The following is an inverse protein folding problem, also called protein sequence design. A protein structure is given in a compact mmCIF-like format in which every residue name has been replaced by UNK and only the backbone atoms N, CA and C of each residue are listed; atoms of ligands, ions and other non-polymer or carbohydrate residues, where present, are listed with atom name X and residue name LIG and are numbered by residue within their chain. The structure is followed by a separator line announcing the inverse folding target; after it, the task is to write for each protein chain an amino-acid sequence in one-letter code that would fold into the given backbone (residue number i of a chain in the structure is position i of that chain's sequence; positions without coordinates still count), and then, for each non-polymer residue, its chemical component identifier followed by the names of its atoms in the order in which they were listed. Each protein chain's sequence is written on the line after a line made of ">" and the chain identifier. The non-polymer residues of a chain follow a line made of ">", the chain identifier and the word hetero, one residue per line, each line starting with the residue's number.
data_IF_314207180602
#
_entry.id   IF_314207180602
#
_cell.length_a   1.000
_cell.length_b   1.000
_cell.length_c   1.000
_cell.angle_alpha   90.00
_cell.angle_beta   90.00
_cell.angle_gamma   90.00
#
_symmetry.space_group_name_H-M   'P 1'
#
loop_
_entity.id
_entity.type
_entity.pdbx_description
1 polymer ?
#
# COMPACT_ATOMS: atom_id res chain seq x y z
N UNK A 1 13.65 5.11 -36.03
CA UNK A 1 14.32 5.16 -35.04
C UNK A 1 13.39 4.97 -33.94
N UNK A 2 12.34 4.72 -32.83
CA UNK A 2 11.52 5.07 -32.16
C UNK A 2 12.13 5.43 -30.83
N UNK A 3 12.32 6.22 -31.13
CA UNK A 3 12.58 6.23 -30.02
C UNK A 3 12.48 6.34 -29.25
N UNK A 4 12.23 5.78 -28.50
CA UNK A 4 12.14 5.06 -27.38
C UNK A 4 11.54 5.75 -27.01
N UNK A 5 10.58 6.25 -26.31
CA UNK A 5 9.96 6.71 -26.07
C UNK A 5 10.52 6.39 -25.26
N UNK A 6 10.82 6.68 -24.54
CA UNK A 6 11.20 6.88 -22.70
C UNK A 6 9.81 6.59 -22.15
N UNK A 7 9.91 4.93 -22.11
CA UNK A 7 8.36 4.75 -21.45
C UNK A 7 8.16 4.54 -19.83
N UNK A 8 7.47 5.62 -19.36
CA UNK A 8 6.88 5.85 -17.91
C UNK A 8 6.30 4.42 -17.53
N UNK A 9 7.40 4.01 -16.28
CA UNK A 9 6.33 3.22 -15.24
C UNK A 9 6.21 3.34 -13.92
N UNK A 10 4.75 3.67 -13.52
CA UNK A 10 4.86 3.62 -12.19
C UNK A 10 4.62 2.54 -11.23
N UNK A 11 5.37 2.58 -9.93
CA UNK A 11 5.58 1.66 -9.07
C UNK A 11 5.19 2.00 -7.75
N UNK A 12 4.06 1.12 -7.27
CA UNK A 12 3.75 1.71 -5.70
C UNK A 12 4.15 0.29 -4.92
N UNK A 13 5.19 0.96 -3.90
CA UNK A 13 4.95 -0.41 -2.78
C UNK A 13 4.68 0.26 -1.51
N UNK A 14 3.88 -0.75 -0.81
CA UNK A 14 3.60 -0.74 0.65
C UNK A 14 4.26 -1.42 1.42
N UNK A 15 4.86 -1.07 1.87
CA UNK A 15 5.58 -1.98 3.06
C UNK A 15 4.87 -2.05 4.63
N UNK A 16 5.78 -2.30 5.39
CA UNK A 16 5.06 -2.23 6.86
C UNK A 16 5.00 -1.04 7.29
N UNK A 17 6.57 -0.42 7.26
CA UNK A 17 6.71 1.14 7.85
C UNK A 17 6.07 2.27 6.87
N UNK A 18 6.21 1.88 5.27
CA UNK A 18 6.69 3.23 4.51
C UNK A 18 5.61 2.57 3.32
N UNK A 19 4.95 3.37 2.65
CA UNK A 19 4.24 3.52 0.95
C UNK A 19 5.20 4.54 0.53
N UNK A 20 5.64 3.95 -0.77
CA UNK A 20 7.03 4.74 -1.36
C UNK A 20 6.06 4.61 -2.90
N UNK A 21 6.30 5.58 -3.85
CA UNK A 21 5.82 5.46 -4.90
C UNK A 21 6.77 6.17 -5.70
N UNK A 22 7.25 5.83 -7.11
CA UNK A 22 7.83 6.24 -7.83
C UNK A 22 7.37 6.31 -9.54
N UNK A 23 7.93 7.28 -10.53
CA UNK A 23 7.73 7.04 -11.82
C UNK A 23 9.26 6.92 -12.36
N UNK A 24 9.27 5.79 -12.99
CA UNK A 24 10.60 4.88 -13.24
C UNK A 24 10.78 5.19 -15.46
N UNK A 25 11.94 5.68 -15.54
CA UNK A 25 11.54 5.93 -17.30
C UNK A 25 13.13 5.99 -17.75
N UNK A 26 13.26 4.98 -18.68
CA UNK A 26 15.06 5.35 -18.59
C UNK A 26 16.39 4.66 -17.62
N UNK A 27 15.71 4.07 -16.94
CA UNK A 27 16.44 3.38 -16.25
C UNK A 27 16.77 4.79 -15.25
N UNK A 28 15.77 5.13 -15.22
CA UNK A 28 16.15 6.67 -14.30
C UNK A 28 14.89 7.34 -13.03
N UNK A 29 14.66 7.90 -11.76
CA UNK A 29 14.06 8.39 -11.33
C UNK A 29 12.98 9.45 -11.83
N UNK A 30 12.12 9.67 -12.51
CA UNK A 30 11.80 10.97 -12.55
C UNK A 30 10.96 11.65 -11.78
N UNK A 31 10.06 11.05 -10.57
CA UNK A 31 9.18 11.67 -9.76
C UNK A 31 9.20 10.29 -8.76
N UNK A 32 9.21 10.88 -7.17
CA UNK A 32 8.90 10.04 -7.00
C UNK A 32 8.81 10.66 -5.21
N UNK A 33 7.82 9.78 -3.99
CA UNK A 33 7.26 10.20 -2.92
C UNK A 33 7.23 9.18 -2.07
N UNK A 34 7.34 9.39 -0.31
CA UNK A 34 7.43 8.61 0.50
C UNK A 34 6.34 9.08 1.47
N UNK A 35 5.87 8.20 2.35
CA UNK A 35 4.48 8.69 3.41
C UNK A 35 5.14 7.59 4.17
N UNK A 36 5.07 7.74 5.58
CA UNK A 36 5.23 7.04 6.64
C UNK A 36 3.66 6.23 7.18
N UNK A 37 3.00 5.56 5.88
CA UNK A 37 2.14 4.92 6.19
C UNK A 37 2.27 2.88 5.94
N UNK A 38 1.83 2.24 6.30
CA UNK A 38 1.70 0.88 5.56
C UNK A 38 1.33 0.08 7.12
N UNK A 39 1.64 -1.52 6.15
CA UNK A 39 1.09 -2.10 7.50
C UNK A 39 0.93 -2.21 9.11
N UNK A 40 1.95 -1.75 9.26
CA UNK A 40 2.21 -1.95 11.22
C UNK A 40 1.15 -0.76 11.18
N UNK A 41 0.85 0.59 10.99
CA UNK A 41 -0.32 1.57 11.05
C UNK A 41 -1.50 1.33 10.70
N UNK A 42 -1.98 -0.09 9.32
CA UNK A 42 -3.22 -0.06 9.20
C UNK A 42 -3.31 -0.94 11.06
N UNK A 43 -2.48 -1.89 11.19
CA UNK A 43 -2.79 -2.85 12.68
C UNK A 43 -3.23 -1.95 13.81
N UNK A 44 -2.53 -0.74 13.72
CA UNK A 44 -2.40 -0.14 15.18
C UNK A 44 -3.93 0.73 14.66
N UNK A 45 -4.47 0.85 13.30
CA UNK A 45 -5.57 1.23 13.63
C UNK A 45 -7.14 0.61 13.84
N UNK A 46 -6.68 -0.39 13.02
CA UNK A 46 -7.67 -1.91 13.63
C UNK A 46 -7.66 -1.63 15.26
N UNK A 47 -6.68 -2.11 15.96
CA UNK A 47 -6.46 -1.95 17.90
C UNK A 47 -7.14 -1.07 18.08
N UNK A 48 -6.91 0.37 17.47
CA UNK A 48 -7.89 1.34 17.67
C UNK A 48 -9.43 1.54 17.49
N UNK A 49 -9.88 0.97 16.78
CA UNK A 49 -11.18 0.66 15.86
C UNK A 49 -11.52 -0.49 17.19
N UNK A 50 -11.25 -1.16 17.32
CA UNK A 50 -11.92 -2.36 18.59
C UNK A 50 -12.11 -1.97 19.59
N UNK A 51 -10.83 -1.55 20.14
CA UNK A 51 -10.84 -0.63 21.73
C UNK A 51 -12.21 0.53 21.86
N UNK A 52 -12.25 1.65 20.80
CA UNK A 52 -13.24 2.20 20.35
C UNK A 52 -14.76 1.97 20.23
N UNK A 53 -14.90 0.47 19.29
CA UNK A 53 -16.21 0.74 19.10
C UNK A 53 -16.89 -0.39 19.67
N UNK A 54 -16.04 -1.14 20.36
CA UNK A 54 -16.05 -2.32 20.77
C UNK A 54 -15.75 -2.91 22.65
N UNK A 55 -15.24 -1.86 22.92
CA UNK A 55 -14.76 -2.37 23.80
C UNK A 55 -13.85 -3.33 24.76
N UNK A 56 -12.98 -3.40 23.56
CA UNK A 56 -11.96 -4.63 23.22
C UNK A 56 -10.55 -4.55 23.32
N UNK A 57 -10.14 -4.78 24.00
CA UNK A 57 -8.27 -4.83 24.21
C UNK A 57 -7.81 -5.75 22.95
N UNK A 58 -7.12 -5.56 21.86
CA UNK A 58 -6.23 -6.97 21.18
C UNK A 58 -5.09 -6.19 21.27
N UNK A 59 -4.12 -7.39 20.98
CA UNK A 59 -2.75 -6.83 20.65
C UNK A 59 -2.82 -6.47 19.18
N UNK A 60 -1.33 -5.73 18.14
CA UNK A 60 -0.48 -5.98 17.24
C UNK A 60 -0.77 -6.38 16.15
N UNK A 61 -0.82 -8.14 16.63
CA UNK A 61 -0.54 -9.62 16.49
C UNK A 61 -1.80 -9.94 15.73
N UNK A 62 -2.57 -9.47 17.01
CA UNK A 62 -4.14 -10.17 16.67
C UNK A 62 -5.24 -8.88 15.80
N UNK A 63 -4.50 -7.82 15.55
CA UNK A 63 -4.67 -6.94 14.71
C UNK A 63 -4.42 -7.15 12.78
N UNK A 64 -3.13 -8.08 13.39
CA UNK A 64 -2.41 -8.30 11.91
C UNK A 64 -2.86 -9.58 11.31
N UNK A 65 -3.33 -10.55 12.02
CA UNK A 65 -4.54 -11.63 11.81
C UNK A 65 -5.87 -11.55 11.23
N UNK A 66 -6.15 -10.05 11.91
CA UNK A 66 -7.54 -9.31 11.54
C UNK A 66 -7.19 -9.44 9.32
N UNK A 67 -6.65 -8.41 9.70
CA UNK A 67 -6.17 -7.78 8.46
C UNK A 67 -5.72 -8.76 7.85
N UNK A 68 -5.14 -9.76 7.29
CA UNK A 68 -4.84 -10.70 6.54
C UNK A 68 -5.99 -11.32 6.53
N UNK A 69 -7.07 -11.84 7.55
CA UNK A 69 -8.01 -12.73 7.27
C UNK A 69 -10.00 -12.21 6.25
N UNK A 70 -9.79 -11.00 7.18
CA UNK A 70 -10.55 -10.10 6.60
C UNK A 70 -10.61 -8.48 6.17
N UNK A 71 -9.64 -7.96 5.94
CA UNK A 71 -9.27 -6.85 5.67
C UNK A 71 -9.20 -6.35 4.31
N UNK A 72 -10.41 -5.59 4.06
CA UNK A 72 -10.46 -4.97 2.75
C UNK A 72 -10.14 -3.52 2.08
N UNK A 73 -9.56 -3.26 1.30
CA UNK A 73 -10.06 -1.57 0.52
C UNK A 73 -11.02 -1.09 0.48
N UNK A 74 -11.57 -1.74 -0.02
CA UNK A 74 -12.97 -1.61 0.06
C UNK A 74 -14.47 -1.97 0.52
N UNK A 75 -15.65 -1.65 0.76
CA UNK A 75 -16.47 -2.37 1.56
C UNK A 75 -16.96 -3.35 0.44
N UNK A 76 -17.63 -4.34 0.37
CA UNK A 76 -17.70 -5.61 0.41
C UNK A 76 -19.62 -6.08 0.43
N UNK A 77 -19.93 -5.93 -0.60
CA UNK A 77 -21.75 -6.46 -0.95
C UNK A 77 -21.78 -7.63 -0.34
N UNK A 78 -20.76 -9.02 0.22
CA UNK A 78 -20.49 -10.36 0.80
C UNK A 78 -19.56 -9.62 2.20
N UNK A 79 -19.92 -9.56 2.86
CA UNK A 79 -19.37 -9.22 4.11
C UNK A 79 -18.88 -10.54 5.26
N UNK A 80 -17.25 -10.96 5.13
CA UNK A 80 -16.72 -11.45 6.06
C UNK A 80 -16.52 -11.41 6.83
N UNK A 81 -16.90 -12.05 8.02
CA UNK A 81 -16.85 -11.81 9.17
C UNK A 81 -15.83 -13.16 9.96
N UNK A 82 -15.54 -12.56 11.16
CA UNK A 82 -14.41 -13.49 11.93
C UNK A 82 -14.88 -13.27 13.52
N UNK A 83 -14.77 -14.29 14.52
CA UNK A 83 -14.71 -14.21 15.99
C UNK A 83 -13.11 -13.93 16.52
N UNK A 84 -13.11 -12.36 17.18
CA UNK A 84 -11.73 -12.11 17.70
C UNK A 84 -11.99 -12.40 19.10
N UNK A 85 -10.94 -12.61 19.81
CA UNK A 85 -10.90 -12.87 21.27
C UNK A 85 -9.81 -11.66 21.92
N UNK A 86 -10.20 -10.82 22.97
CA UNK A 86 -9.66 -9.92 23.55
C UNK A 86 -9.84 -9.82 25.13
N UNK A 87 -9.53 -8.76 25.69
CA UNK A 87 -10.28 -8.53 26.89
C UNK A 87 -10.89 -7.68 26.94
N UNK A 88 -11.97 -7.58 27.36
CA UNK A 88 -13.14 -6.76 27.70
C UNK A 88 -12.65 -5.29 28.72
N UNK A 89 -12.75 -4.19 28.43
CA UNK A 89 -12.35 -2.79 28.86
C UNK A 89 -12.94 -2.65 29.53
N UNK A 90 -14.52 -3.10 30.05
CA UNK A 90 -15.38 -3.15 31.51
C UNK A 90 -15.31 -3.90 32.43
N UNK A 91 -15.18 -5.18 32.35
CA UNK A 91 -15.13 -6.08 33.29
C UNK A 91 -13.18 -6.53 33.51
N UNK A 92 -12.92 -6.29 32.25
CA UNK A 92 -11.45 -7.18 32.45
C UNK A 92 -11.34 -8.32 32.52
N UNK A 93 -12.83 -8.93 31.89
CA UNK A 93 -12.18 -10.73 31.69
C UNK A 93 -12.40 -10.64 30.26
N UNK A 94 -12.05 -11.86 29.98
CA UNK A 94 -11.81 -12.46 28.38
C UNK A 94 -12.91 -12.24 27.61
N UNK A 95 -13.17 -12.14 26.17
CA UNK A 95 -14.36 -11.76 25.89
C UNK A 95 -14.28 -11.72 24.42
N UNK A 96 -15.13 -12.60 23.29
CA UNK A 96 -15.08 -13.24 22.43
C UNK A 96 -16.34 -11.89 21.06
N UNK A 97 -16.02 -11.37 20.78
CA UNK A 97 -16.63 -10.90 19.72
C UNK A 97 -16.40 -11.18 17.93
N UNK A 98 -17.92 -11.10 17.40
CA UNK A 98 -17.34 -11.25 16.01
C UNK A 98 -17.35 -9.33 15.23
N UNK A 99 -16.83 -9.33 14.11
CA UNK A 99 -15.72 -8.34 13.50
C UNK A 99 -16.56 -8.70 12.12
N UNK A 100 -16.69 -7.80 11.42
CA UNK A 100 -16.90 -7.53 9.55
C UNK A 100 -15.99 -6.80 9.02
N UNK A 101 -16.01 -7.71 7.79
CA UNK A 101 -14.88 -6.71 6.99
C UNK A 101 -14.70 -5.41 6.90
N UNK A 102 -16.29 -4.99 6.92
CA UNK A 102 -16.91 -3.85 6.26
C UNK A 102 -16.27 -2.71 7.35
N UNK A 103 -16.43 -3.24 8.91
CA UNK A 103 -15.76 -3.03 9.51
C UNK A 103 -14.37 -2.35 10.10
N UNK A 104 -13.79 -3.37 9.25
CA UNK A 104 -11.94 -3.51 8.94
C UNK A 104 -11.74 -2.21 8.13
N UNK A 105 -12.85 -2.04 7.03
CA UNK A 105 -12.77 -1.25 6.12
C UNK A 105 -12.58 0.24 6.27
N UNK A 106 -13.76 0.52 7.79
CA UNK A 106 -14.18 1.84 7.90
C UNK A 106 -12.75 2.36 9.15
N UNK A 107 -12.31 1.04 9.61
CA UNK A 107 -11.21 1.09 10.46
C UNK A 107 -9.82 2.07 10.12
N UNK A 108 -9.95 1.77 8.82
CA UNK A 108 -8.26 1.65 7.84
C UNK A 108 -8.43 3.36 6.77
N UNK A 109 -9.47 3.95 6.74
CA UNK A 109 -10.12 4.61 5.75
C UNK A 109 -8.66 5.75 6.05
N UNK A 110 -8.32 6.28 7.07
CA UNK A 110 -7.01 7.16 7.03
C UNK A 110 -5.97 6.99 6.35
N UNK A 111 -5.34 5.33 6.61
CA UNK A 111 -4.39 4.75 5.84
C UNK A 111 -4.15 4.89 4.79
N UNK A 112 -5.65 4.19 3.95
CA UNK A 112 -5.72 4.30 2.74
C UNK A 112 -5.97 5.49 1.79
N UNK A 113 -6.13 6.38 2.96
CA UNK A 113 -6.32 8.07 2.02
C UNK A 113 -4.55 8.64 1.99
N UNK A 114 -3.73 7.75 2.43
CA UNK A 114 -2.46 8.54 3.08
C UNK A 114 -1.95 7.95 2.18
N UNK A 115 -2.31 6.85 1.65
CA UNK A 115 -1.18 5.69 0.75
C UNK A 115 -2.40 6.61 -1.13
N UNK A 116 -3.24 6.55 -0.62
CA UNK A 116 -3.91 7.38 -2.26
C UNK A 116 -3.23 8.79 -2.40
N UNK A 117 -3.16 9.65 -1.30
CA UNK A 117 -2.41 11.09 -1.45
C UNK A 117 -1.21 10.97 -2.14
N UNK A 118 -0.03 9.96 -1.47
CA UNK A 118 1.00 9.56 -1.95
C UNK A 118 1.02 9.57 -3.17
N UNK A 119 0.17 8.54 -4.25
CA UNK A 119 -0.10 8.04 -5.38
C UNK A 119 -0.18 9.33 -6.08
N UNK A 120 -1.10 10.08 -5.58
CA UNK A 120 -1.76 11.45 -6.76
C UNK A 120 -0.56 12.49 -6.40
N UNK A 121 0.31 12.74 -5.80
CA UNK A 121 1.38 13.58 -5.21
C UNK A 121 2.39 13.42 -6.11
N UNK A 122 2.93 11.87 -6.95
CA UNK A 122 3.75 11.67 -7.87
C UNK A 122 3.11 12.10 -9.08
N UNK A 123 1.68 11.76 -9.32
CA UNK A 123 0.97 11.39 -10.74
C UNK A 123 1.08 13.13 -11.15
N UNK A 124 1.23 13.64 -10.20
CA UNK A 124 0.62 15.45 -10.24
C UNK A 124 2.14 15.74 -10.79
N UNK A 125 3.27 15.63 -10.19
CA UNK A 125 4.36 16.07 -10.61
C UNK A 125 5.05 15.23 -11.70
N UNK A 126 4.21 14.34 -11.88
CA UNK A 126 5.14 13.85 -13.48
C UNK A 126 4.95 14.52 -14.96
N UNK A 127 5.67 14.31 -15.79
CA UNK A 127 5.17 15.18 -16.99
C UNK A 127 4.61 14.56 -17.88
N UNK A 128 3.85 15.79 -18.40
CA UNK A 128 2.67 14.75 -19.47
C UNK A 128 2.66 13.74 -20.04
N UNK A 129 3.83 13.61 -20.99
CA UNK A 129 4.29 13.07 -22.26
C UNK A 129 4.10 11.39 -20.51
N UNK A 130 4.84 11.15 -19.44
CA UNK A 130 5.05 9.94 -19.18
C UNK A 130 3.39 9.70 -18.55
N UNK A 131 2.66 10.72 -18.09
CA UNK A 131 1.32 10.32 -17.69
C UNK A 131 0.40 9.61 -19.02
N UNK A 132 0.83 9.77 -19.87
CA UNK A 132 -0.05 9.09 -21.10
C UNK A 132 0.57 7.70 -21.16
N UNK A 133 1.59 7.25 -21.06
CA UNK A 133 2.82 5.90 -20.89
C UNK A 133 1.88 5.43 -19.72
N UNK A 134 1.83 5.96 -18.42
CA UNK A 134 1.06 5.07 -17.66
C UNK A 134 0.00 4.79 -17.25
N UNK A 135 -1.10 5.46 -18.65
CA UNK A 135 -2.62 5.67 -18.52
C UNK A 135 -2.45 4.24 -18.92
N UNK A 136 -1.66 3.96 -20.24
CA UNK A 136 -1.74 3.11 -20.87
C UNK A 136 -1.20 1.78 -20.09
N UNK A 137 -0.08 1.54 -19.76
CA UNK A 137 0.30 0.53 -18.87
C UNK A 137 0.27 0.51 -17.54
N UNK A 138 -0.68 0.99 -16.56
CA UNK A 138 -0.88 0.76 -15.48
C UNK A 138 0.24 0.98 -14.58
N UNK A 139 -0.09 0.61 -13.14
CA UNK A 139 0.94 0.63 -12.21
C UNK A 139 1.09 -0.67 -11.37
N UNK A 140 2.19 -0.42 -10.77
CA UNK A 140 2.77 -2.22 -10.08
C UNK A 140 2.37 -2.02 -9.14
N UNK A 141 2.16 -2.80 -8.19
CA UNK A 141 1.65 -2.86 -6.45
C UNK A 141 2.60 -4.02 -5.64
N UNK A 142 3.29 -3.27 -5.29
CA UNK A 142 4.46 -4.75 -4.50
C UNK A 142 4.23 -4.32 -3.20
N UNK A 143 4.98 -5.31 -2.46
CA UNK A 143 5.55 -5.31 -0.55
C UNK A 143 4.24 -5.65 0.03
N UNK A 144 4.18 -6.40 1.09
CA UNK A 144 2.95 -6.93 2.05
C UNK A 144 1.67 -6.24 1.68
N UNK A 145 1.37 -4.62 1.77
CA UNK A 145 0.80 -3.82 1.65
C UNK A 145 -0.50 -4.31 0.67
N UNK A 146 0.34 -4.63 -0.86
CA UNK A 146 -0.65 -5.08 -1.77
C UNK A 146 -1.23 -6.45 -1.59
N UNK A 147 -1.10 -6.94 -0.28
CA UNK A 147 -2.05 -8.40 -0.58
C UNK A 147 -3.02 -8.01 0.46
N UNK A 148 -3.44 -6.37 0.78
CA UNK A 148 -4.56 -6.31 1.39
C UNK A 148 -5.97 -6.61 0.12
N UNK A 149 -6.85 -7.29 0.85
CA UNK A 149 -7.60 -7.58 -0.66
C UNK A 149 -8.29 -5.84 -0.96
N UNK A 150 -8.43 -6.53 -2.30
CA UNK A 150 -8.96 -4.95 -3.08
C UNK A 150 -8.38 -3.64 -3.28
N UNK A 151 -6.91 -3.80 -2.50
CA UNK A 151 -6.15 -2.68 -3.04
C UNK A 151 -5.88 -2.08 -4.39
N UNK A 152 -6.10 -2.46 -5.14
CA UNK A 152 -5.48 -2.34 -6.37
C UNK A 152 -6.92 -2.18 -7.55
N UNK A 153 -8.25 -2.34 -6.96
CA UNK A 153 -9.91 -1.69 -7.15
C UNK A 153 -9.54 -0.38 -6.29
N UNK A 154 -9.26 0.21 -5.48
CA UNK A 154 -9.73 0.74 -4.68
C UNK A 154 -8.44 2.27 -5.73
N UNK A 155 -7.30 1.59 -5.59
CA UNK A 155 -6.11 2.66 -5.95
C UNK A 155 -6.61 2.72 -7.97
N UNK A 156 -7.26 1.87 -8.49
CA UNK A 156 -7.62 2.07 -10.10
C UNK A 156 -8.71 3.30 -10.08
N UNK A 157 -9.65 2.98 -9.04
CA UNK A 157 -11.02 3.86 -8.89
C UNK A 157 -10.27 5.33 -8.56
N UNK A 158 -9.61 5.78 -7.61
CA UNK A 158 -9.35 7.15 -7.03
C UNK A 158 -8.34 7.59 -8.15
N UNK A 159 -7.56 6.88 -8.59
CA UNK A 159 -6.39 7.69 -9.84
C UNK A 159 -6.75 7.65 -11.11
N UNK A 160 -7.66 6.34 -11.34
CA UNK A 160 -7.92 6.34 -13.02
C UNK A 160 -6.82 5.74 -14.10
N UNK A 161 -5.70 5.44 -13.41
CA UNK A 161 -4.57 4.55 -13.82
C UNK A 161 -4.47 3.05 -12.60
N UNK A 162 -4.55 2.21 -14.21
CA UNK A 162 -4.92 0.36 -13.59
C UNK A 162 -4.03 -0.02 -12.95
N UNK A 163 -4.11 -0.49 -11.64
CA UNK A 163 -3.08 -1.08 -10.59
C UNK A 163 -3.40 -2.73 -10.64
N UNK A 164 -2.19 -3.26 -10.82
CA UNK A 164 -2.07 -4.47 -10.56
C UNK A 164 -1.33 -4.94 -9.71
N UNK A 165 -1.40 -5.84 -8.85
CA UNK A 165 -0.73 -6.75 -8.09
C UNK A 165 0.81 -7.19 -8.79
N UNK A 166 1.65 -7.09 -8.12
CA UNK A 166 2.86 -7.57 -8.63
C UNK A 166 2.83 -9.23 -8.38
N UNK A 167 3.54 -10.22 -8.78
CA UNK A 167 3.73 -11.75 -9.28
C UNK A 167 3.76 -12.04 -7.76
N UNK A 168 5.15 -11.58 -7.07
CA UNK A 168 5.21 -11.77 -6.02
C UNK A 168 5.85 -10.59 -5.57
N UNK A 169 4.55 -9.96 -4.43
CA UNK A 169 4.60 -8.92 -4.39
C UNK A 169 5.90 -8.52 -2.65
N UNK A 170 6.05 -9.97 -2.14
CA UNK A 170 7.24 -10.03 -1.38
C UNK A 170 8.50 -10.02 -1.71
N UNK A 171 8.50 -10.68 -2.64
CA UNK A 171 9.84 -10.65 -3.29
C UNK A 171 9.83 -9.50 -4.20
N UNK A 172 9.50 -8.72 -4.65
CA UNK A 172 9.74 -7.35 -5.45
C UNK A 172 10.67 -6.32 -4.63
N UNK A 173 11.03 -6.21 -3.55
CA UNK A 173 11.55 -4.98 -2.96
C UNK A 173 13.02 -6.14 -2.73
N UNK A 174 13.05 -6.98 -2.59
CA UNK A 174 14.24 -7.92 -2.29
C UNK A 174 14.82 -7.98 -3.83
N UNK A 175 14.22 -8.44 -4.90
CA UNK A 175 14.88 -8.01 -5.87
C UNK A 175 15.50 -7.16 -6.01
N UNK A 176 14.59 -6.08 -6.14
CA UNK A 176 14.63 -4.67 -6.22
C UNK A 176 16.07 -4.17 -6.14
N UNK A 177 16.19 -4.58 -4.37
CA UNK A 177 17.22 -3.96 -3.76
C UNK A 177 18.62 -4.92 -4.40
N UNK A 178 18.74 -5.83 -4.83
CA UNK A 178 19.40 -6.58 -5.20
C UNK A 178 19.80 -6.46 -6.26
N UNK A 179 19.29 -6.00 -7.11
CA UNK A 179 19.32 -4.77 -8.64
C UNK A 179 20.00 -4.01 -8.43
N UNK A 180 19.80 -3.03 -7.08
CA UNK A 180 20.12 -1.96 -6.87
C UNK A 180 22.11 -2.24 -6.41
N UNK A 181 21.91 -2.62 -5.97
CA UNK A 181 23.54 -3.25 -4.87
C UNK A 181 24.23 -3.71 -5.97
N UNK A 182 23.75 -4.54 -6.95
CA UNK A 182 24.87 -4.82 -8.09
C UNK A 182 25.25 -3.83 -8.93
N UNK A 183 24.28 -2.64 -9.10
CA UNK A 183 24.35 -1.45 -9.78
C UNK A 183 24.96 -0.30 -9.37
N UNK A 184 25.39 -0.83 -7.60
CA UNK A 184 25.33 0.71 -6.88
C UNK A 184 25.94 1.94 -7.73
N UNK A 185 27.01 1.48 -8.52
CA UNK A 185 27.76 2.80 -8.66
C UNK A 185 27.28 3.55 -10.26
N UNK A 186 26.54 2.50 -10.61
CA UNK A 186 25.90 3.64 -11.52
C UNK A 186 24.66 4.63 -11.28
N UNK A 187 23.80 3.74 -10.01
CA UNK A 187 22.69 4.50 -9.46
C UNK A 187 23.90 6.02 -8.87
N UNK A 188 24.85 5.57 -7.80
CA UNK A 188 26.04 6.77 -7.63
C UNK A 188 25.67 7.97 -8.19
N UNK A 189 26.06 7.52 -9.94
CA UNK A 189 26.59 8.90 -10.75
C UNK A 189 25.59 9.62 -10.99
N UNK A 190 23.98 8.62 -10.96
CA UNK A 190 22.82 9.88 -11.00
C UNK A 190 22.19 10.39 -10.05
N UNK A 191 22.50 10.08 -9.05
CA UNK A 191 22.01 10.61 -8.19
C UNK A 191 23.09 12.09 -7.96
N UNK A 192 24.44 11.93 -7.81
CA UNK A 192 25.45 12.94 -8.44
C UNK A 192 24.95 13.62 -9.07
N UNK A 193 24.84 13.69 -10.21
CA UNK A 193 23.70 14.10 -11.23
C UNK A 193 23.27 15.58 -10.63
N UNK A 194 22.48 15.40 -10.17
CA UNK A 194 20.82 16.31 -9.49
C UNK A 194 21.59 17.03 -8.50
N UNK A 195 22.55 18.07 -8.23
CA UNK A 195 22.85 18.74 -7.28
C UNK A 195 23.39 20.16 -8.19
#
# INVERSE_FOLDING_TARGET
>A
MXXXXPFGNLILNIGGGTTDVAVISLGGIVSWSSARVGGNKIDVAIVDYVKKKHSLAIGERTAELIKIAIGSAVKQANEEKINVRGRDLTTGYPKTIEIGSNEITDAIQEQLREIIQTVKNVLQETPPELCSDIMGKGMVISGGGALLKNIDILITRVTGVLARIADDPLLCVARGTGIVLDNLEVYKKNIMAKR
#
